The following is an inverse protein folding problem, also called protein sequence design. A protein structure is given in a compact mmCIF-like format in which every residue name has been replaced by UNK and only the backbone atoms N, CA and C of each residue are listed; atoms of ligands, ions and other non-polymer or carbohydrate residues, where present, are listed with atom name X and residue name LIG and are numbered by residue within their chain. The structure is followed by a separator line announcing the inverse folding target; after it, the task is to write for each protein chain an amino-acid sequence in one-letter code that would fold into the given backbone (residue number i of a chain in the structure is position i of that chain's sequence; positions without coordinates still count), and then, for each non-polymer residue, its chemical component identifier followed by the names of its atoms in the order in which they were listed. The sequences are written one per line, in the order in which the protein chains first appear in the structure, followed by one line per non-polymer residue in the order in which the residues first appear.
data_IF_435564442367
#
_entry.id   IF_435564442367
#
_cell.length_a   1.000
_cell.length_b   1.000
_cell.length_c   1.000
_cell.angle_alpha   90.00
_cell.angle_beta   90.00
_cell.angle_gamma   90.00
#
_symmetry.space_group_name_H-M   'P 1'
#
loop_
_entity.id
_entity.type
_entity.pdbx_description
1 polymer ?
#
# COMPACT_ATOMS: atom_id res chain seq x y z
N UNK A 1 11.22 -12.72 -47.64
CA UNK A 1 10.44 -13.58 -46.93
C UNK A 1 9.22 -12.50 -45.72
N UNK A 2 7.76 -12.73 -46.02
CA UNK A 2 7.11 -11.86 -45.33
C UNK A 2 5.89 -12.19 -45.22
N UNK A 3 5.09 -11.61 -44.55
CA UNK A 3 3.69 -11.42 -44.11
C UNK A 3 2.67 -10.89 -45.09
N UNK A 4 1.78 -12.05 -45.81
CA UNK A 4 0.91 -10.98 -46.89
C UNK A 4 -0.03 -10.95 -45.97
N UNK A 5 -0.96 -9.90 -45.66
CA UNK A 5 -2.35 -9.96 -45.42
C UNK A 5 -3.20 -10.54 -46.12
N UNK A 6 -3.91 -11.92 -46.04
CA UNK A 6 -4.83 -12.63 -46.92
C UNK A 6 -5.94 -11.56 -46.72
N UNK A 7 -6.42 -11.00 -48.19
CA UNK A 7 -7.33 -10.96 -48.73
C UNK A 7 -8.68 -12.18 -48.53
N UNK A 8 -9.80 -11.33 -47.12
CA UNK A 8 -10.84 -12.57 -46.94
C UNK A 8 -11.55 -12.26 -47.91
N UNK A 9 -11.43 -12.66 -49.58
CA UNK A 9 -12.49 -13.00 -50.24
C UNK A 9 -12.97 -14.56 -49.97
N UNK A 10 -14.69 -14.35 -49.68
CA UNK A 10 -15.44 -15.40 -49.54
C UNK A 10 -15.34 -16.71 -50.71
N UNK A 11 -15.61 -17.84 -50.49
CA UNK A 11 -15.66 -18.65 -51.11
C UNK A 11 -15.05 -20.01 -51.58
N UNK A 12 -14.81 -21.15 -51.04
CA UNK A 12 -14.45 -22.57 -51.59
C UNK A 12 -14.06 -23.21 -50.61
N UNK A 13 -14.61 -24.40 -50.59
CA UNK A 13 -14.39 -25.83 -49.46
C UNK A 13 -12.83 -26.30 -49.46
N UNK A 14 -12.50 -25.65 -50.90
CA UNK A 14 -10.30 -25.94 -50.38
C UNK A 14 -9.92 -25.15 -49.43
N UNK A 15 -10.64 -23.88 -48.73
CA UNK A 15 -9.96 -23.12 -48.56
C UNK A 15 -9.84 -23.96 -46.63
N UNK A 16 -11.29 -25.01 -46.17
CA UNK A 16 -11.34 -25.70 -44.76
C UNK A 16 -9.96 -26.18 -44.62
N UNK A 17 -9.25 -27.34 -45.41
CA UNK A 17 -8.18 -27.91 -45.21
C UNK A 17 -7.19 -27.39 -45.45
N UNK A 18 -6.83 -25.82 -45.53
CA UNK A 18 -5.32 -25.35 -45.29
C UNK A 18 -5.55 -24.40 -43.83
N UNK A 19 -6.66 -24.46 -43.71
CA UNK A 19 -7.51 -24.11 -42.01
C UNK A 19 -6.95 -25.20 -41.15
N UNK A 20 -6.04 -26.05 -41.17
CA UNK A 20 -5.89 -27.50 -40.73
C UNK A 20 -4.04 -26.86 -40.40
N UNK A 21 -3.62 -26.10 -41.02
CA UNK A 21 -2.11 -25.98 -40.78
C UNK A 21 -2.37 -24.89 -40.33
N UNK A 22 -3.22 -23.45 -39.66
CA UNK A 22 -2.86 -22.54 -39.51
C UNK A 22 -1.85 -22.43 -38.16
N UNK A 23 -0.59 -21.53 -37.63
CA UNK A 23 -0.18 -21.24 -36.74
C UNK A 23 -1.05 -20.35 -36.08
N UNK A 24 -1.52 -20.47 -34.89
CA UNK A 24 -2.01 -19.57 -33.93
C UNK A 24 -1.92 -19.91 -32.70
N UNK A 25 -1.95 -19.02 -31.85
CA UNK A 25 -2.21 -18.92 -30.59
C UNK A 25 -3.57 -18.67 -29.86
N UNK A 26 -4.18 -19.44 -29.41
CA UNK A 26 -5.49 -19.22 -29.00
C UNK A 26 -5.70 -18.61 -28.02
N UNK A 27 -4.86 -18.97 -26.32
CA UNK A 27 -5.24 -18.26 -25.05
C UNK A 27 -3.25 -17.32 -24.91
N UNK A 28 -3.56 -16.26 -25.10
CA UNK A 28 -2.57 -15.84 -24.30
C UNK A 28 -3.21 -14.82 -22.61
N UNK A 29 -3.29 -15.68 -21.71
CA UNK A 29 -3.69 -14.97 -20.33
C UNK A 29 -3.06 -14.04 -19.89
N UNK A 30 -3.22 -13.30 -18.91
CA UNK A 30 -2.27 -12.35 -18.47
C UNK A 30 -1.22 -12.99 -17.65
N UNK A 31 -1.15 -13.99 -17.98
CA UNK A 31 0.27 -14.79 -17.42
C UNK A 31 1.27 -15.07 -18.32
N UNK A 32 0.51 -14.94 -19.25
CA UNK A 32 1.39 -15.51 -20.21
C UNK A 32 1.74 -14.34 -21.39
N UNK A 33 3.33 -13.83 -21.13
CA UNK A 33 3.99 -12.74 -22.13
C UNK A 33 4.50 -13.03 -23.84
N UNK A 34 4.84 -14.25 -23.93
CA UNK A 34 5.83 -15.07 -24.91
C UNK A 34 5.13 -16.13 -24.93
N UNK A 35 5.02 -16.55 -26.42
CA UNK A 35 4.82 -18.49 -26.81
C UNK A 35 5.24 -18.37 -28.17
N UNK A 36 6.56 -19.77 -28.41
CA UNK A 36 6.91 -19.61 -29.59
C UNK A 36 5.78 -20.83 -29.63
N UNK A 37 5.36 -20.66 -31.33
CA UNK A 37 5.15 -22.16 -32.34
C UNK A 37 5.60 -22.10 -33.21
N UNK A 38 5.79 -23.43 -33.59
CA UNK A 38 6.65 -23.76 -34.34
C UNK A 38 6.12 -25.09 -35.39
N UNK A 39 6.37 -25.40 -36.55
CA UNK A 39 5.97 -26.81 -36.98
C UNK A 39 6.55 -27.91 -36.50
N UNK A 40 5.95 -29.50 -36.57
CA UNK A 40 6.77 -30.33 -36.40
C UNK A 40 8.20 -30.69 -36.75
N UNK A 41 8.44 -30.24 -37.95
CA UNK A 41 9.87 -29.91 -38.88
C UNK A 41 10.54 -28.86 -38.26
N UNK A 42 10.21 -27.93 -37.96
CA UNK A 42 11.01 -26.61 -37.14
C UNK A 42 10.81 -25.89 -38.36
N UNK A 43 10.20 -26.11 -39.82
CA UNK A 43 10.32 -25.07 -40.89
C UNK A 43 9.19 -24.76 -40.83
N UNK A 44 8.71 -23.32 -41.30
CA UNK A 44 7.67 -22.71 -41.77
C UNK A 44 7.52 -22.75 -43.02
N UNK A 45 6.86 -23.48 -43.60
CA UNK A 45 6.47 -23.94 -45.46
C UNK A 45 6.01 -22.44 -45.98
N UNK A 46 6.47 -22.54 -47.07
CA UNK A 46 5.58 -21.06 -47.86
C UNK A 46 4.15 -21.51 -48.10
N UNK A 47 3.62 -20.33 -48.03
CA UNK A 47 1.91 -20.47 -47.80
C UNK A 47 1.02 -20.25 -46.45
N UNK A 48 2.18 -20.94 -45.57
CA UNK A 48 1.48 -21.31 -44.36
C UNK A 48 0.79 -19.74 -44.01
N UNK A 49 -0.16 -20.44 -42.88
CA UNK A 49 -1.39 -18.72 -42.74
C UNK A 49 -0.71 -18.90 -41.43
N UNK A 50 -0.49 -17.52 -40.88
CA UNK A 50 -0.24 -17.43 -39.69
C UNK A 50 -1.50 -16.43 -39.29
N UNK A 51 -2.10 -16.73 -37.77
CA UNK A 51 -3.24 -15.88 -37.79
C UNK A 51 -2.59 -15.07 -36.51
N UNK A 52 -2.80 -14.05 -36.61
CA UNK A 52 -3.02 -12.64 -34.90
C UNK A 52 -4.14 -12.50 -34.74
N UNK A 53 -4.38 -12.44 -33.27
CA UNK A 53 -5.70 -12.39 -32.83
C UNK A 53 -5.52 -11.12 -31.65
N UNK A 54 -6.44 -10.21 -31.67
CA UNK A 54 -6.32 -8.79 -31.11
C UNK A 54 -5.85 -8.59 -29.69
N UNK A 55 -5.29 -8.03 -29.59
CA UNK A 55 -4.01 -7.63 -28.63
C UNK A 55 -2.85 -8.61 -28.51
N UNK A 56 -2.12 -9.41 -29.50
CA UNK A 56 -0.92 -10.23 -30.20
C UNK A 56 0.08 -9.61 -31.12
N UNK A 57 1.21 -9.96 -30.46
CA UNK A 57 2.25 -9.28 -31.77
C UNK A 57 2.47 -10.57 -32.12
N UNK A 58 3.06 -10.99 -33.60
CA UNK A 58 3.52 -12.54 -33.95
C UNK A 58 5.02 -11.69 -34.51
N UNK A 59 5.78 -12.36 -34.02
CA UNK A 59 7.86 -11.95 -34.94
C UNK A 59 7.79 -13.81 -35.18
N UNK A 60 7.80 -13.46 -36.69
CA UNK A 60 8.47 -14.44 -37.63
C UNK A 60 10.07 -14.52 -37.03
N UNK A 61 10.92 -15.70 -36.58
CA UNK A 61 12.35 -16.20 -36.15
C UNK A 61 12.32 -17.02 -37.48
N UNK A 62 13.98 -17.01 -38.19
CA UNK A 62 14.52 -17.43 -38.58
C UNK A 62 16.50 -17.42 -38.14
N UNK A 63 16.75 -18.68 -37.37
CA UNK A 63 18.17 -19.03 -37.60
C UNK A 63 19.17 -17.59 -36.75
N UNK A 64 18.57 -16.88 -35.50
CA UNK A 64 18.76 -15.83 -35.25
C UNK A 64 18.38 -14.31 -35.78
N UNK A 65 17.50 -14.44 -36.71
CA UNK A 65 17.13 -13.31 -37.28
C UNK A 65 15.45 -13.48 -37.21
N UNK A 66 15.11 -12.10 -37.10
CA UNK A 66 13.89 -11.65 -37.23
C UNK A 66 13.73 -11.57 -38.58
N UNK A 67 12.76 -12.37 -39.10
CA UNK A 67 12.53 -11.72 -40.78
C UNK A 67 11.36 -11.19 -40.88
N UNK A 68 10.08 -11.08 -40.02
CA UNK A 68 9.16 -10.21 -39.97
C UNK A 68 8.29 -10.30 -38.74
N UNK A 69 7.70 -9.43 -38.79
CA UNK A 69 6.54 -9.06 -37.79
C UNK A 69 5.60 -8.21 -37.74
N UNK A 70 4.37 -8.57 -37.15
CA UNK A 70 2.52 -8.00 -37.42
C UNK A 70 2.05 -7.35 -36.14
N UNK A 71 1.93 -6.49 -35.29
CA UNK A 71 0.94 -6.54 -34.57
C UNK A 71 -0.33 -6.08 -34.51
N UNK A 72 -0.49 -6.23 -36.19
CA UNK A 72 -2.19 -6.33 -36.45
C UNK A 72 -2.79 -7.44 -36.65
N UNK A 73 -4.12 -7.48 -36.12
CA UNK A 73 -4.78 -8.49 -35.88
C UNK A 73 -5.24 -9.15 -37.41
N UNK A 74 -5.40 -9.77 -37.76
CA UNK A 74 -5.40 -10.54 -38.86
C UNK A 74 -4.70 -12.10 -39.10
N UNK A 75 -5.41 -12.31 -40.57
CA UNK A 75 -4.62 -13.96 -41.36
C UNK A 75 -3.84 -13.14 -42.32
N UNK A 76 -2.61 -13.39 -42.38
CA UNK A 76 -1.76 -13.08 -42.78
C UNK A 76 -0.85 -15.14 -43.17
N UNK A 77 -0.18 -14.51 -44.81
CA UNK A 77 0.22 -15.72 -45.48
C UNK A 77 1.72 -15.53 -45.39
N UNK A 78 2.31 -16.31 -45.45
CA UNK A 78 3.99 -16.34 -45.33
C UNK A 78 4.57 -16.68 -46.43
N UNK A 79 5.09 -15.64 -47.30
CA UNK A 79 5.38 -15.77 -48.42
C UNK A 79 7.24 -15.57 -48.41
N UNK A 80 7.48 -16.65 -48.93
CA UNK A 80 9.33 -16.60 -48.92
C UNK A 80 10.11 -15.81 -49.74
N UNK A 81 9.32 -15.48 -50.54
CA UNK A 81 9.72 -14.45 -52.38
C UNK A 81 9.44 -12.89 -51.82
N UNK A 82 8.67 -13.08 -51.26
CA UNK A 82 8.25 -11.25 -50.84
C UNK A 82 8.96 -10.11 -49.98
N UNK A 83 9.09 -9.34 -49.63
CA UNK A 83 9.37 -8.18 -48.97
C UNK A 83 9.52 -8.40 -47.54
N UNK A 84 10.14 -8.59 -46.33
CA UNK A 84 9.46 -8.19 -44.99
C UNK A 84 8.26 -7.07 -44.88
N UNK A 85 7.51 -7.41 -44.18
CA UNK A 85 6.27 -6.54 -43.87
C UNK A 85 6.12 -6.08 -42.49
N UNK A 86 7.32 -5.39 -41.96
CA UNK A 86 7.51 -4.35 -41.22
C UNK A 86 6.81 -3.65 -40.82
N UNK A 87 5.57 -3.08 -41.76
CA UNK A 87 4.66 -1.99 -42.03
C UNK A 87 3.13 -2.02 -41.50
N UNK A 88 2.43 -3.31 -40.81
CA UNK A 88 1.15 -3.19 -40.32
C UNK A 88 1.71 -3.07 -38.51
N UNK A 89 1.36 -1.74 -38.70
CA UNK A 89 1.36 -1.13 -37.19
C UNK A 89 2.20 -0.32 -36.80
N UNK A 90 2.18 0.63 -35.53
CA UNK A 90 2.58 1.25 -34.57
C UNK A 90 4.55 1.08 -34.35
N UNK A 91 4.48 -0.48 -34.81
CA UNK A 91 5.94 -1.16 -34.30
C UNK A 91 7.21 -1.17 -35.66
N UNK A 92 6.60 -0.36 -36.57
CA UNK A 92 7.10 -0.50 -38.02
C UNK A 92 8.72 -0.07 -37.72
N UNK A 93 8.89 0.91 -36.99
CA UNK A 93 10.30 1.72 -36.75
C UNK A 93 11.13 0.63 -35.85
N UNK A 94 10.61 0.02 -34.66
CA UNK A 94 11.06 -0.93 -33.71
C UNK A 94 11.76 -2.09 -34.56
N UNK A 95 10.85 -2.81 -35.04
CA UNK A 95 11.50 -4.35 -36.14
C UNK A 95 12.65 -3.47 -36.99
N UNK A 96 12.67 -2.55 -37.48
CA UNK A 96 13.68 -1.87 -38.32
C UNK A 96 14.82 -1.88 -38.20
N UNK A 97 15.28 -1.20 -36.88
CA UNK A 97 16.71 -1.60 -35.56
C UNK A 97 16.50 -2.77 -35.44
N UNK A 98 15.77 -3.78 -35.28
CA UNK A 98 15.80 -5.82 -34.86
C UNK A 98 16.72 -6.31 -36.18
N UNK A 99 15.91 -5.56 -37.46
CA UNK A 99 16.43 -6.16 -38.62
C UNK A 99 18.03 -5.61 -39.34
N UNK A 100 18.45 -4.88 -38.47
CA UNK A 100 20.14 -4.12 -38.85
C UNK A 100 21.02 -4.70 -38.07
N UNK A 101 20.51 -5.07 -36.56
CA UNK A 101 21.30 -5.13 -35.40
C UNK A 101 22.11 -6.72 -35.78
N UNK A 102 20.93 -7.69 -36.44
CA UNK A 102 21.70 -8.97 -36.34
C UNK A 102 22.10 -9.44 -37.68
N UNK A 103 22.78 -8.36 -39.08
CA UNK A 103 23.40 -9.45 -39.25
C UNK A 103 24.66 -9.60 -39.78
N UNK A 104 24.93 -11.07 -38.91
CA UNK A 104 26.06 -11.97 -38.44
C UNK A 104 25.54 -13.35 -38.80
N UNK A 105 26.70 -13.70 -39.48
CA UNK A 105 27.42 -15.48 -39.32
C UNK A 105 26.49 -16.57 -40.05
N UNK A 106 26.86 -17.23 -41.50
CA UNK A 106 25.94 -18.45 -42.19
C UNK A 106 25.60 -19.91 -41.52
N UNK A 107 24.26 -19.92 -40.93
CA UNK A 107 23.82 -21.36 -40.61
C UNK A 107 22.91 -21.63 -41.63
N UNK A 108 23.31 -22.79 -41.75
CA UNK A 108 22.86 -24.00 -42.87
C UNK A 108 21.77 -24.74 -42.63
N UNK A 109 20.67 -24.49 -41.20
CA UNK A 109 19.68 -25.47 -40.44
C UNK A 109 18.57 -24.48 -40.04
N UNK A 110 17.20 -24.34 -41.21
CA UNK A 110 16.52 -23.21 -41.25
C UNK A 110 15.48 -23.98 -39.89
N UNK A 111 15.61 -23.40 -38.48
CA UNK A 111 14.77 -23.53 -37.77
C UNK A 111 13.95 -21.95 -37.59
N UNK A 112 12.74 -22.12 -37.92
CA UNK A 112 11.91 -20.99 -38.44
C UNK A 112 10.67 -21.04 -36.74
N UNK A 113 10.30 -20.35 -36.49
CA UNK A 113 9.50 -20.30 -35.18
C UNK A 113 8.76 -18.76 -35.10
N UNK A 114 7.10 -18.75 -35.22
CA UNK A 114 6.11 -18.05 -34.92
C UNK A 114 6.66 -17.81 -33.33
N UNK A 115 7.42 -16.36 -32.67
CA UNK A 115 6.83 -16.17 -31.73
C UNK A 115 5.43 -14.87 -31.31
N UNK A 116 4.46 -15.28 -30.42
CA UNK A 116 3.76 -14.50 -30.06
C UNK A 116 3.68 -14.13 -28.64
N UNK A 117 3.72 -12.21 -29.10
CA UNK A 117 4.03 -11.63 -28.28
C UNK A 117 2.46 -10.71 -26.98
N UNK A 118 2.06 -11.04 -25.95
CA UNK A 118 0.97 -10.54 -25.38
C UNK A 118 1.22 -8.64 -25.51
N UNK A 119 0.77 -7.86 -26.26
CA UNK A 119 0.93 -6.72 -26.04
C UNK A 119 -0.41 -5.90 -25.36
N UNK A 120 -1.36 -6.15 -25.00
CA UNK A 120 -2.52 -5.88 -23.67
C UNK A 120 -1.43 -5.61 -22.38
N UNK A 121 -2.65 -4.77 -21.91
CA UNK A 121 -2.16 -4.65 -20.48
C UNK A 121 -2.07 -5.12 -19.63
N UNK A 122 -0.96 -5.54 -18.88
CA UNK A 122 -1.22 -6.77 -17.67
C UNK A 122 -1.39 -6.24 -16.31
N UNK A 123 -2.46 -6.49 -16.00
CA UNK A 123 -3.01 -5.96 -14.78
C UNK A 123 -2.82 -6.44 -13.64
N UNK A 124 -2.94 -5.83 -12.59
CA UNK A 124 -2.95 -6.73 -10.80
C UNK A 124 -1.37 -6.81 -10.58
N UNK A 125 -0.56 -6.33 -11.01
CA UNK A 125 0.80 -6.15 -10.35
C UNK A 125 0.89 -5.38 -9.02
N UNK A 126 1.46 -5.94 -7.88
CA UNK A 126 1.42 -5.49 -6.71
C UNK A 126 2.98 -5.24 -6.46
N UNK A 127 3.30 -3.89 -5.94
CA UNK A 127 4.10 -2.94 -5.34
C UNK A 127 3.77 -2.72 -3.97
N UNK A 128 5.03 -2.75 -3.50
CA UNK A 128 5.28 -2.28 -1.42
C UNK A 128 7.17 -1.84 -1.44
N UNK A 129 7.03 -0.73 -0.58
CA UNK A 129 8.48 -0.42 -0.16
C UNK A 129 8.80 -1.30 0.81
N UNK A 130 9.74 -2.11 0.60
CA UNK A 130 9.68 -3.65 1.82
C UNK A 130 10.72 -2.66 3.14
N UNK A 131 11.37 -1.59 3.45
CA UNK A 131 11.32 -1.01 4.55
C UNK A 131 11.15 0.46 4.27
N UNK A 132 10.69 1.57 5.59
CA UNK A 132 10.59 2.70 5.46
C UNK A 132 11.42 3.51 4.42
N UNK A 133 10.48 4.38 3.53
CA UNK A 133 11.18 5.32 2.83
C UNK A 133 11.71 6.48 3.28
N UNK A 134 12.44 7.49 3.54
CA UNK A 134 12.74 8.77 4.21
C UNK A 134 11.85 9.90 3.41
N UNK A 135 10.85 10.38 4.44
CA UNK A 135 10.21 11.58 3.34
C UNK A 135 9.82 12.83 4.36
N UNK A 136 9.76 13.68 3.23
CA UNK A 136 9.83 15.05 3.87
C UNK A 136 8.36 15.63 4.30
N UNK A 137 7.91 15.33 5.37
CA UNK A 137 6.74 16.09 5.27
C UNK A 137 6.30 17.31 5.94
N UNK A 138 6.29 18.46 5.33
CA UNK A 138 6.26 19.87 5.29
C UNK A 138 4.85 20.40 5.85
N UNK A 139 3.89 19.39 5.89
CA UNK A 139 3.15 19.87 6.95
C UNK A 139 2.92 19.65 8.43
N UNK A 140 4.27 19.50 8.87
CA UNK A 140 4.49 19.48 10.49
C UNK A 140 5.71 20.25 9.95
N UNK A 141 5.79 21.43 10.58
CA UNK A 141 7.00 22.62 10.36
C UNK A 141 7.93 22.82 11.82
N UNK A 142 9.21 22.25 11.89
CA UNK A 142 9.97 22.00 12.77
C UNK A 142 10.67 23.66 12.76
N UNK A 143 10.84 24.68 13.45
CA UNK A 143 11.18 26.17 13.76
C UNK A 143 12.37 26.02 14.27
N UNK A 144 13.90 26.07 13.50
CA UNK A 144 15.43 25.87 13.87
C UNK A 144 15.35 27.56 14.89
N UNK A 145 15.54 27.39 15.76
CA UNK A 145 15.32 28.68 16.74
C UNK A 145 17.08 28.96 16.51
N UNK A 146 18.02 28.63 15.75
CA UNK A 146 19.78 29.05 16.01
C UNK A 146 19.76 29.49 14.81
N UNK A 147 18.88 28.89 13.59
CA UNK A 147 19.09 29.55 12.04
C UNK A 147 17.78 31.09 11.70
N UNK A 148 16.83 30.61 12.31
CA UNK A 148 15.44 31.23 11.89
C UNK A 148 14.92 30.45 10.65
N UNK A 149 15.40 29.29 10.42
CA UNK A 149 14.55 28.76 9.62
C UNK A 149 14.06 27.57 9.83
N UNK A 150 12.81 26.94 9.08
CA UNK A 150 11.99 26.03 9.25
C UNK A 150 12.40 24.72 8.32
N UNK A 151 12.22 24.15 8.80
CA UNK A 151 12.56 22.55 8.63
C UNK A 151 11.05 21.52 8.06
N UNK A 152 11.11 20.36 7.28
CA UNK A 152 10.39 19.75 7.49
C UNK A 152 10.50 18.59 8.58
N UNK A 153 9.05 17.65 9.26
CA UNK A 153 9.42 16.93 9.89
C UNK A 153 9.85 15.60 9.15
N UNK A 154 11.07 14.74 9.42
CA UNK A 154 11.31 13.95 8.88
C UNK A 154 10.69 12.79 9.20
N UNK A 155 9.91 12.04 8.08
CA UNK A 155 9.31 10.58 8.50
C UNK A 155 9.73 9.42 7.57
N UNK A 156 9.24 8.18 7.96
CA UNK A 156 9.06 6.82 7.21
C UNK A 156 7.94 6.53 6.47
N UNK A 157 7.93 6.24 5.57
CA UNK A 157 6.50 5.82 4.93
C UNK A 157 6.54 4.70 4.22
N UNK A 158 6.15 3.91 4.30
CA UNK A 158 5.38 2.46 4.14
C UNK A 158 4.58 2.57 2.91
N UNK A 159 4.56 2.29 1.81
CA UNK A 159 3.73 2.71 0.17
C UNK A 159 3.36 1.61 0.16
N UNK A 160 1.94 0.68 -0.32
CA UNK A 160 1.72 -0.19 -1.33
C UNK A 160 0.51 0.24 -2.42
N UNK A 161 1.05 -0.38 -3.15
CA UNK A 161 -0.11 -0.05 -4.57
C UNK A 161 -0.24 -1.01 -5.64
N UNK A 162 -1.00 -0.53 -6.88
CA UNK A 162 -0.44 -1.49 -7.98
C UNK A 162 0.34 -1.00 -9.10
N UNK A 163 0.77 -1.63 -10.19
CA UNK A 163 1.04 -0.99 -11.34
C UNK A 163 0.32 -2.00 -12.56
N UNK A 164 0.57 -1.04 -13.70
CA UNK A 164 -0.11 -1.98 -14.85
C UNK A 164 1.50 -1.75 -16.25
N UNK A 165 1.43 -2.37 -16.87
CA UNK A 165 2.55 -2.34 -17.69
C UNK A 165 2.31 -3.22 -18.63
N UNK A 166 2.64 -3.04 -20.24
CA UNK A 166 2.38 -3.59 -21.21
C UNK A 166 3.70 -4.10 -22.12
N UNK A 167 3.83 -4.69 -23.14
CA UNK A 167 5.02 -4.99 -23.97
C UNK A 167 4.95 -3.90 -24.99
N UNK A 168 5.75 -3.19 -25.18
CA UNK A 168 6.00 -1.74 -26.20
C UNK A 168 6.64 -1.97 -26.88
N UNK A 169 8.12 -2.83 -26.79
CA UNK A 169 9.33 -3.57 -27.79
C UNK A 169 9.08 -4.82 -27.92
N UNK A 170 7.97 -5.57 -28.32
CA UNK A 170 8.36 -6.94 -28.56
C UNK A 170 9.90 -7.88 -28.89
N UNK A 171 10.45 -6.90 -29.50
CA UNK A 171 11.68 -7.27 -30.18
C UNK A 171 12.68 -7.15 -29.18
N UNK A 172 12.85 -5.54 -28.36
CA UNK A 172 13.95 -5.30 -27.33
C UNK A 172 13.43 -6.61 -26.17
N UNK A 173 12.45 -6.84 -25.81
CA UNK A 173 11.60 -7.74 -25.20
C UNK A 173 12.34 -9.10 -25.28
N UNK A 174 11.91 -9.71 -26.24
CA UNK A 174 12.45 -10.99 -27.07
C UNK A 174 14.10 -11.31 -26.57
N UNK A 175 15.37 -10.03 -26.90
CA UNK A 175 16.57 -10.01 -27.05
C UNK A 175 17.03 -9.37 -26.03
N UNK A 176 16.32 -8.37 -24.74
CA UNK A 176 16.90 -8.84 -23.28
C UNK A 176 16.45 -9.42 -22.20
N UNK A 177 14.92 -10.20 -22.55
CA UNK A 177 14.26 -10.75 -21.38
C UNK A 177 14.15 -12.21 -21.77
N UNK A 178 13.30 -12.47 -23.23
CA UNK A 178 12.80 -13.76 -22.61
C UNK A 178 13.89 -14.53 -24.50
N UNK A 179 14.38 -14.07 -24.55
CA UNK A 179 15.06 -14.97 -25.21
C UNK A 179 14.51 -15.79 -26.44
N UNK A 180 14.84 -17.01 -26.31
CA UNK A 180 14.37 -18.02 -27.65
C UNK A 180 13.21 -19.09 -26.35
N UNK A 181 12.80 -18.62 -25.06
CA UNK A 181 11.97 -19.49 -24.58
C UNK A 181 10.33 -20.17 -25.21
N UNK A 182 10.57 -21.60 -24.84
CA UNK A 182 8.88 -21.55 -25.54
C UNK A 182 7.58 -21.09 -24.94
N UNK A 183 7.97 -20.86 -23.94
CA UNK A 183 6.81 -19.97 -22.87
C UNK A 183 7.39 -19.18 -21.90
N UNK A 184 7.51 -17.99 -21.94
CA UNK A 184 7.55 -16.73 -20.91
C UNK A 184 6.14 -16.19 -20.12
N UNK A 185 6.62 -16.33 -18.98
CA UNK A 185 5.25 -16.30 -18.37
C UNK A 185 6.04 -15.20 -17.11
N UNK A 186 4.99 -13.91 -16.66
CA UNK A 186 4.63 -13.09 -15.72
C UNK A 186 5.39 -13.47 -14.60
N UNK A 187 5.26 -14.27 -14.22
CA UNK A 187 6.25 -14.79 -12.81
C UNK A 187 7.36 -14.63 -12.65
N UNK A 188 8.37 -14.97 -13.92
CA UNK A 188 9.52 -14.78 -14.24
C UNK A 188 10.48 -13.45 -14.12
N UNK A 189 9.22 -12.64 -14.16
CA UNK A 189 9.71 -11.14 -14.73
C UNK A 189 8.94 -9.74 -13.36
N UNK A 190 8.13 -10.39 -12.95
CA UNK A 190 7.46 -9.62 -12.12
C UNK A 190 8.08 -9.32 -10.85
N UNK A 191 8.74 -10.18 -10.07
CA UNK A 191 9.76 -9.72 -8.80
C UNK A 191 10.88 -8.97 -9.32
N UNK A 192 11.49 -8.71 -10.20
CA UNK A 192 12.46 -8.30 -11.06
C UNK A 192 12.15 -6.65 -11.38
N UNK A 193 10.70 -6.78 -12.12
CA UNK A 193 9.90 -5.68 -12.12
C UNK A 193 9.57 -4.57 -10.74
N UNK A 194 9.10 -5.00 -9.68
CA UNK A 194 8.66 -5.09 -8.55
C UNK A 194 10.04 -4.17 -8.18
N UNK A 195 11.00 -4.63 -7.97
CA UNK A 195 12.16 -3.85 -7.59
C UNK A 195 12.44 -2.80 -8.25
N UNK A 196 12.75 -3.42 -9.58
CA UNK A 196 12.87 -1.33 -10.47
C UNK A 196 11.68 -0.62 -10.18
N UNK A 197 10.15 -0.86 -10.11
CA UNK A 197 9.35 -0.15 -9.59
C UNK A 197 9.66 0.71 -8.05
N UNK A 198 10.04 -0.09 -7.62
CA UNK A 198 10.10 0.74 -6.02
C UNK A 198 11.47 1.37 -5.63
N UNK A 199 12.39 0.89 -6.55
CA UNK A 199 13.31 1.99 -6.98
C UNK A 199 12.94 3.28 -7.85
N UNK A 200 12.87 3.11 -8.56
CA UNK A 200 11.91 4.08 -9.55
C UNK A 200 10.87 5.18 -8.75
N UNK A 201 10.08 4.82 -8.05
CA UNK A 201 8.74 5.61 -7.14
C UNK A 201 9.47 5.81 -5.88
N UNK A 202 10.50 5.48 -5.05
CA UNK A 202 11.51 6.43 -4.33
C UNK A 202 12.05 7.49 -4.97
N UNK A 203 12.38 7.88 -6.24
CA UNK A 203 12.72 8.95 -6.51
C UNK A 203 11.43 10.07 -6.78
N UNK A 204 10.57 9.18 -7.26
CA UNK A 204 9.04 9.90 -7.27
C UNK A 204 8.72 10.48 -6.14
N UNK A 205 8.93 9.76 -4.66
CA UNK A 205 8.49 9.93 -3.18
C UNK A 205 9.26 11.43 -3.09
N UNK A 206 10.62 11.13 -3.00
CA UNK A 206 11.60 12.40 -3.05
C UNK A 206 11.43 13.82 -3.34
N UNK A 207 10.58 13.26 -4.54
CA UNK A 207 10.03 14.77 -5.43
C UNK A 207 9.25 15.45 -5.05
N UNK A 208 8.13 14.31 -4.96
CA UNK A 208 6.82 14.83 -4.19
C UNK A 208 6.94 15.62 -2.66
N UNK A 209 7.76 15.05 -1.99
CA UNK A 209 8.07 15.70 -0.87
C UNK A 209 9.25 16.77 -0.25
N UNK A 210 10.26 17.13 -1.67
CA UNK A 210 11.10 18.16 -1.73
C UNK A 210 10.64 18.99 -1.61
N UNK A 211 11.22 20.53 -1.16
CA UNK A 211 10.65 21.80 -1.04
C UNK A 211 10.01 22.75 -2.04
N UNK A 212 10.06 22.03 -3.22
CA UNK A 212 9.19 22.47 -4.77
C UNK A 212 7.43 22.02 -4.33
N UNK A 213 7.46 20.77 -3.85
CA UNK A 213 5.78 20.07 -4.33
C UNK A 213 5.28 20.37 -2.86
N UNK A 214 6.55 19.86 -1.68
CA UNK A 214 5.51 19.91 -0.37
C UNK A 214 4.43 19.00 -0.30
N UNK A 215 4.47 17.80 -0.81
CA UNK A 215 3.12 17.15 -0.60
C UNK A 215 2.70 16.68 0.58
N UNK A 216 1.82 16.75 1.48
CA UNK A 216 1.36 16.50 2.66
C UNK A 216 1.32 14.40 2.61
N UNK A 217 2.10 14.20 3.80
CA UNK A 217 2.05 12.44 3.48
C UNK A 217 0.56 11.92 3.26
N UNK A 218 -0.88 12.22 3.58
CA UNK A 218 -2.06 11.49 3.97
C UNK A 218 -2.35 11.91 1.79
N UNK A 219 -1.84 13.02 1.61
CA UNK A 219 -2.26 13.33 0.23
C UNK A 219 -1.51 12.44 -1.24
N UNK A 220 -0.45 11.84 -0.25
CA UNK A 220 0.13 11.43 -1.55
C UNK A 220 -0.69 9.74 -2.52
N UNK A 221 -1.42 8.96 -1.70
CA UNK A 221 -2.22 8.48 -2.66
C UNK A 221 -2.94 8.99 -3.42
N UNK A 222 -3.60 10.75 -3.61
CA UNK A 222 -4.61 11.06 -4.60
C UNK A 222 -3.90 11.99 -5.33
N UNK A 223 -2.44 11.82 -5.28
CA UNK A 223 -1.34 12.25 -6.32
C UNK A 223 -0.86 12.02 -7.55
N UNK A 224 -2.02 10.73 -8.08
CA UNK A 224 -1.53 9.92 -8.97
C UNK A 224 -1.42 10.11 -10.23
N UNK A 225 -1.55 11.70 -10.57
CA UNK A 225 -1.27 12.64 -11.83
C UNK A 225 0.16 13.36 -11.67
N UNK A 226 0.46 13.81 -10.37
CA UNK A 226 1.44 14.57 -10.56
C UNK A 226 2.79 13.11 -10.14
N UNK A 227 2.19 12.01 -9.97
CA UNK A 227 3.10 10.65 -9.64
C UNK A 227 3.85 10.25 -11.18
N UNK A 228 2.35 10.29 -12.23
CA UNK A 228 2.64 10.11 -13.74
C UNK A 228 3.76 11.27 -14.34
N UNK A 229 3.31 12.38 -14.25
CA UNK A 229 4.04 13.85 -14.84
C UNK A 229 5.23 13.51 -14.23
N UNK A 230 5.80 13.37 -12.77
CA UNK A 230 7.18 12.97 -12.46
C UNK A 230 7.74 12.07 -13.05
N UNK A 231 7.06 10.70 -13.26
CA UNK A 231 7.56 9.80 -14.13
C UNK A 231 8.28 9.88 -15.00
N UNK A 232 7.16 10.59 -16.21
CA UNK A 232 7.37 11.05 -17.57
C UNK A 232 8.71 11.66 -17.14
N UNK A 233 8.79 12.87 -16.91
CA UNK A 233 9.66 14.23 -16.82
C UNK A 233 11.09 13.45 -16.65
N UNK A 234 10.88 13.04 -15.42
CA UNK A 234 12.84 12.60 -15.09
C UNK A 234 12.91 11.03 -15.99
N UNK A 235 11.90 10.11 -16.55
CA UNK A 235 12.41 8.98 -17.08
C UNK A 235 12.91 8.50 -16.01
N UNK A 236 11.96 8.03 -15.16
CA UNK A 236 12.55 7.13 -13.85
C UNK A 236 12.60 5.53 -14.28
N UNK A 237 11.50 5.68 -15.45
CA UNK A 237 11.48 4.32 -15.69
C UNK A 237 12.26 3.81 -16.96
N UNK A 238 13.39 4.46 -17.39
CA UNK A 238 14.78 3.49 -18.48
C UNK A 238 15.03 2.74 -18.18
N UNK A 239 15.21 1.89 -16.91
CA UNK A 239 15.97 0.44 -17.30
C UNK A 239 14.77 -0.19 -17.17
N UNK A 240 13.31 0.10 -17.03
CA UNK A 240 12.04 -1.24 -17.70
C UNK A 240 11.76 -0.71 -18.94
N UNK A 241 11.72 0.64 -19.56
CA UNK A 241 12.26 0.80 -20.93
C UNK A 241 12.85 -0.01 -21.88
N UNK A 242 14.23 0.05 -20.99
CA UNK A 242 15.75 -0.83 -21.66
C UNK A 242 15.06 -2.36 -21.96
N UNK A 243 14.12 -3.03 -21.48
CA UNK A 243 13.50 -4.60 -21.54
C UNK A 243 12.35 -4.14 -22.42
N UNK A 244 12.07 -3.40 -23.31
CA UNK A 244 10.79 -3.26 -23.77
C UNK A 244 9.29 -3.34 -23.57
N UNK A 245 9.34 -2.98 -22.29
CA UNK A 245 8.26 -2.61 -21.22
C UNK A 245 7.72 -1.29 -20.95
N UNK A 246 6.83 -0.96 -20.62
CA UNK A 246 6.10 0.04 -20.54
C UNK A 246 5.10 -0.04 -19.69
N UNK A 247 5.57 0.88 -18.69
CA UNK A 247 4.92 1.31 -17.48
C UNK A 247 3.31 2.50 -17.84
N UNK A 248 2.30 1.70 -17.65
CA UNK A 248 1.10 2.08 -18.39
C UNK A 248 -0.12 3.18 -16.86
N UNK A 249 -0.28 2.24 -15.84
CA UNK A 249 -0.79 2.83 -14.59
C UNK A 249 -0.05 2.62 -13.50
N UNK A 250 0.44 3.85 -12.60
CA UNK A 250 0.77 3.30 -11.33
C UNK A 250 -0.20 3.76 -10.25
N UNK A 251 -0.54 3.35 -9.03
CA UNK A 251 -1.80 3.84 -8.22
C UNK A 251 -0.98 3.26 -7.06
N UNK A 252 -0.51 4.28 -6.05
CA UNK A 252 -0.63 3.85 -4.46
C UNK A 252 -1.84 3.70 -3.78
N UNK A 253 -2.10 2.77 -3.42
CA UNK A 253 -3.58 2.31 -2.49
C UNK A 253 -3.22 2.94 -1.41
N UNK A 254 -2.10 2.49 -0.64
CA UNK A 254 -2.37 3.39 0.95
C UNK A 254 -0.98 3.48 1.18
N UNK A 255 -0.77 4.77 1.70
CA UNK A 255 0.26 5.13 2.63
C UNK A 255 0.20 4.92 4.58
N UNK A 256 1.66 4.44 5.25
CA UNK A 256 1.38 4.12 6.74
C UNK A 256 2.68 4.61 6.94
N UNK A 257 2.70 5.55 8.33
CA UNK A 257 3.50 5.79 9.07
C UNK A 257 4.52 4.83 9.52
N UNK A 258 5.53 4.67 9.59
CA UNK A 258 6.32 3.72 10.89
C UNK A 258 6.29 4.09 11.98
N UNK A 259 6.20 3.21 13.33
CA UNK A 259 6.07 3.42 14.72
C UNK A 259 6.87 4.52 15.22
N UNK A 260 7.84 5.06 14.69
CA UNK A 260 8.79 6.18 15.25
C UNK A 260 8.08 6.83 14.55
N UNK A 261 7.55 7.46 13.43
CA UNK A 261 7.35 8.67 12.86
C UNK A 261 5.92 9.10 13.59
N UNK A 262 4.93 7.95 13.36
CA UNK A 262 3.99 8.26 14.65
C UNK A 262 4.04 9.07 15.54
N UNK A 263 5.27 8.03 16.50
CA UNK A 263 5.32 8.92 17.86
C UNK A 263 6.10 10.29 17.81
N UNK A 264 6.34 10.82 16.80
CA UNK A 264 7.42 12.29 16.40
C UNK A 264 5.86 13.34 15.77
N UNK A 265 5.18 12.62 15.40
CA UNK A 265 3.98 13.31 14.50
C UNK A 265 3.06 13.84 16.09
N UNK A 266 2.57 12.42 16.77
CA UNK A 266 1.92 12.64 18.10
C UNK A 266 2.92 13.71 18.92
N UNK A 267 3.81 13.65 19.03
CA UNK A 267 4.81 14.51 20.00
C UNK A 267 4.65 15.97 19.16
N UNK A 268 4.76 15.96 17.84
CA UNK A 268 4.39 17.39 18.00
C UNK A 268 3.54 18.08 17.95
N UNK A 269 2.06 17.38 17.46
CA UNK A 269 1.17 17.78 17.90
C UNK A 269 0.68 18.28 19.17
N UNK A 270 1.12 17.49 20.17
CA UNK A 270 1.10 17.71 22.01
C UNK A 270 1.47 18.72 22.08
N UNK A 271 2.89 19.05 21.24
CA UNK A 271 3.84 20.37 21.71
C UNK A 271 2.84 21.89 20.94
N UNK A 272 2.33 21.42 19.92
CA UNK A 272 1.93 22.78 19.03
C UNK A 272 1.13 23.15 19.85
N UNK A 273 0.11 22.16 20.13
CA UNK A 273 -1.45 22.49 20.80
C UNK A 273 -1.44 22.76 22.58
N UNK A 274 -1.04 24.07 23.13
CA UNK A 274 -1.02 24.67 24.65
C UNK A 274 -1.80 24.14 25.24
N UNK A 275 -3.56 23.49 24.79
CA UNK A 275 -4.33 22.85 25.85
C UNK A 275 -3.94 21.39 25.75
N UNK A 276 -3.43 20.55 24.89
CA UNK A 276 -2.65 19.74 25.06
C UNK A 276 -1.69 19.38 25.52
N UNK A 277 -0.61 20.00 25.54
CA UNK A 277 0.48 20.07 25.96
C UNK A 277 0.27 20.30 27.99
N UNK A 278 -0.74 21.29 28.24
CA UNK A 278 -1.34 21.49 29.64
C UNK A 278 -1.66 20.11 30.24
N UNK A 279 -2.88 19.51 28.96
CA UNK A 279 -3.41 18.09 29.73
C UNK A 279 -2.01 17.25 30.15
N UNK A 280 -1.25 16.88 29.31
CA UNK A 280 -0.04 15.98 28.62
C UNK A 280 1.16 16.19 30.44
N UNK A 281 1.39 17.42 30.40
CA UNK A 281 2.52 18.43 31.66
C UNK A 281 1.24 17.31 32.84
N UNK A 282 0.04 18.32 32.91
CA UNK A 282 -1.16 17.60 33.98
C UNK A 282 -0.56 16.35 34.43
N UNK A 283 -0.78 15.43 33.63
CA UNK A 283 -0.86 13.80 33.30
C UNK A 283 0.08 13.28 33.71
N UNK A 284 1.36 13.74 33.41
CA UNK A 284 2.39 12.93 33.61
C UNK A 284 3.09 13.81 34.79
N UNK A 285 2.61 14.65 35.68
CA UNK A 285 2.79 14.99 36.72
C UNK A 285 1.67 14.75 37.86
N UNK A 286 0.78 14.07 37.67
CA UNK A 286 0.08 13.08 37.97
C UNK A 286 0.36 11.91 38.19
N UNK A 287 1.20 11.19 37.55
CA UNK A 287 1.67 9.59 37.26
C UNK A 287 2.81 9.88 37.90
N UNK A 288 3.84 10.87 38.21
CA UNK A 288 4.78 11.27 38.66
C UNK A 288 4.97 11.22 40.31
N UNK A 289 3.29 12.40 40.92
CA UNK A 289 3.02 12.01 41.83
C UNK A 289 2.44 11.00 42.28
N UNK A 290 1.41 10.05 41.55
CA UNK A 290 1.51 8.94 41.94
C UNK A 290 2.42 8.29 42.29
N UNK A 291 3.64 7.96 41.40
CA UNK A 291 4.38 6.90 41.45
C UNK A 291 5.77 7.00 42.75
N UNK A 292 5.79 8.58 43.11
CA UNK A 292 6.37 8.85 44.43
C UNK A 292 5.80 8.74 45.31
N UNK A 293 4.15 9.02 45.63
CA UNK A 293 3.38 8.88 46.46
C UNK A 293 3.54 6.95 47.14
N UNK A 294 3.98 6.06 45.81
CA UNK A 294 3.76 4.87 45.60
C UNK A 294 4.87 4.33 46.47
N UNK A 295 5.90 5.42 46.62
CA UNK A 295 7.41 5.22 47.10
C UNK A 295 7.06 5.66 48.55
N UNK A 296 7.56 5.33 49.71
CA UNK A 296 7.10 5.48 50.79
C UNK A 296 8.34 6.03 51.62
N UNK A 297 9.29 6.28 50.56
CA UNK A 297 10.73 7.23 50.91
C UNK A 297 10.58 8.93 50.03
N UNK A 298 9.93 8.40 49.21
CA UNK A 298 10.30 9.68 48.18
C UNK A 298 9.35 10.51 48.04
N UNK A 299 7.82 10.69 48.66
CA UNK A 299 6.57 11.00 49.22
C UNK A 299 7.29 12.69 49.55
N UNK A 300 8.26 13.08 51.05
CA UNK A 300 8.86 14.36 51.34
C UNK A 300 9.83 15.00 50.28
N UNK A 301 10.49 13.90 49.31
CA UNK A 301 11.42 14.85 49.00
C UNK A 301 11.24 14.96 47.36
N UNK A 302 9.88 14.85 47.09
CA UNK A 302 9.17 15.06 45.62
C UNK A 302 8.18 16.19 45.94
N UNK A 303 7.59 15.94 46.99
CA UNK A 303 7.01 17.52 47.44
C UNK A 303 8.12 18.60 48.19
N UNK A 304 8.91 18.45 48.24
CA UNK A 304 10.15 19.31 48.95
C UNK A 304 10.65 20.17 47.19
N UNK A 305 10.90 18.90 46.36
CA UNK A 305 11.68 19.46 44.93
C UNK A 305 10.58 20.21 43.78
N UNK A 306 9.10 20.50 44.51
CA UNK A 306 8.28 20.70 43.51
C UNK A 306 8.40 22.40 44.61
N UNK A 307 8.70 21.91 45.89
CA UNK A 307 8.73 23.63 46.20
C UNK A 307 10.04 24.63 45.92
N UNK A 308 10.84 23.83 46.26
CA UNK A 308 12.51 24.57 45.82
C UNK A 308 12.44 24.62 43.74
N UNK A 309 11.85 23.87 43.04
CA UNK A 309 11.50 24.53 41.58
C UNK A 309 10.89 25.44 41.27
N UNK A 310 9.65 25.82 42.34
CA UNK A 310 8.81 26.94 42.10
C UNK A 310 9.60 28.07 42.40
N UNK A 311 10.44 27.98 43.74
CA UNK A 311 11.84 29.39 44.29
C UNK A 311 12.39 29.43 43.35
N UNK A 312 13.43 28.25 42.70
CA UNK A 312 14.00 28.52 41.91
C UNK A 312 14.43 29.11 40.67
N UNK A 313 12.81 28.62 40.04
CA UNK A 313 12.13 29.18 38.82
C UNK A 313 11.35 30.78 38.81
N UNK A 314 12.08 31.25 40.01
CA UNK A 314 11.59 32.82 40.13
C UNK A 314 10.01 32.91 39.50
N UNK A 315 8.92 32.09 40.14
CA UNK A 315 7.58 32.27 39.49
C UNK A 315 6.99 32.19 38.21
N UNK A 316 7.75 31.32 37.54
CA UNK A 316 7.26 31.41 36.18
C UNK A 316 6.24 29.69 36.34
N UNK A 317 6.69 28.85 37.31
CA UNK A 317 5.76 27.54 36.95
C UNK A 317 4.37 28.55 38.23
N UNK A 318 4.30 29.22 38.48
CA UNK A 318 3.55 29.48 39.56
C UNK A 318 2.29 29.53 38.89
N UNK A 319 1.69 29.97 37.83
CA UNK A 319 0.76 30.29 36.78
C UNK A 319 -0.32 29.18 36.73
N UNK A 320 0.20 27.52 36.88
CA UNK A 320 -0.51 26.39 36.56
C UNK A 320 -1.24 25.61 37.33
N UNK A 321 -0.09 26.27 38.68
CA UNK A 321 -0.95 25.41 40.26
C UNK A 321 -1.75 25.87 41.45
N UNK A 322 -1.26 27.13 41.07
CA UNK A 322 -2.18 28.08 42.33
C UNK A 322 -4.01 27.87 42.55
N UNK A 323 -4.39 27.21 41.39
CA UNK A 323 -6.02 27.57 41.74
C UNK A 323 -6.51 26.83 42.31
N UNK A 324 -6.93 25.76 42.50
CA UNK A 324 -7.42 24.92 43.60
C UNK A 324 -7.03 25.29 45.17
N UNK A 325 -6.42 25.74 45.76
CA UNK A 325 -5.51 25.69 46.74
C UNK A 325 -6.17 27.11 48.05
N UNK A 326 -6.34 28.15 47.13
CA UNK A 326 -6.77 29.17 48.31
C UNK A 326 -8.16 29.83 48.89
N UNK A 327 -9.25 28.88 48.24
CA UNK A 327 -10.62 29.22 48.78
C UNK A 327 -11.32 28.21 50.18
N UNK A 328 -10.10 27.08 50.65
CA UNK A 328 -10.83 27.03 52.17
C UNK A 328 -10.96 27.37 52.78
N UNK A 329 -10.43 28.77 53.18
CA UNK A 329 -10.26 29.61 54.72
C UNK A 329 -11.11 30.71 55.28
N UNK A 330 -12.63 30.58 54.29
CA UNK A 330 -13.98 31.28 55.39
C UNK A 330 -14.94 30.80 54.68
N UNK A 331 -15.44 29.68 56.06
CA UNK A 331 -17.32 30.18 56.33
C UNK A 331 -17.20 29.05 57.12
N UNK A 332 -17.36 29.63 58.92
CA UNK A 332 -17.96 29.04 59.69
C UNK A 332 -19.32 28.27 59.41
N UNK A 333 -19.45 27.33 60.15
CA UNK A 333 -20.86 26.15 60.59
C UNK A 333 -21.96 27.22 61.33
N UNK A 334 -23.10 27.46 61.28
CA UNK A 334 -23.91 27.87 61.40
C UNK A 334 -25.83 26.96 60.98
N UNK A 335 -26.24 26.18 62.03
CA UNK A 335 -27.59 25.55 61.15
C UNK A 335 -28.62 26.03 62.02
N UNK A 336 -29.82 26.19 61.44
CA UNK A 336 -31.20 26.47 61.70
C UNK A 336 -32.66 26.56 60.50
N UNK A 337 -33.41 25.34 60.20
CA UNK A 337 -34.80 25.38 59.98
C UNK A 337 -35.09 25.75 58.93
N UNK A 338 -35.99 24.92 58.09
CA UNK A 338 -37.07 24.41 57.86
C UNK A 338 -37.70 25.18 57.23
N UNK A 339 -38.43 25.28 56.17
CA UNK A 339 -39.65 24.44 55.74
C UNK A 339 -40.15 24.48 54.12
N UNK A 340 -41.17 23.07 53.74
CA UNK A 340 -41.52 22.62 52.75
C UNK A 340 -42.24 23.86 51.73
N UNK A 341 -42.44 23.76 49.98
CA UNK A 341 -42.64 22.77 49.41
C UNK A 341 -42.81 22.98 47.94
N UNK A 342 -42.88 22.72 47.15
CA UNK A 342 -43.74 21.98 46.36
C UNK A 342 -42.83 20.43 45.06
N UNK A 343 -43.12 19.53 45.24
CA UNK A 343 -43.33 18.81 43.84
C UNK A 343 -42.01 18.41 42.66
N UNK A 344 -41.68 17.44 42.59
CA UNK A 344 -41.58 15.78 42.34
C UNK A 344 -42.45 15.86 40.96
N UNK A 345 -41.43 15.63 39.66
CA UNK A 345 -41.98 14.34 39.33
C UNK A 345 -40.50 14.27 38.50
N UNK A 346 -39.93 12.80 38.03
CA UNK A 346 -38.50 12.82 37.56
C UNK A 346 -37.41 12.58 37.97
N UNK A 347 -37.11 11.83 38.60
CA UNK A 347 -36.01 11.22 38.94
C UNK A 347 -35.42 9.77 40.02
N UNK A 348 -35.89 8.74 39.19
CA UNK A 348 -35.74 7.66 40.38
C UNK A 348 -35.32 6.27 39.46
N UNK A 349 -33.82 5.82 39.17
CA UNK A 349 -33.74 4.46 39.29
C UNK A 349 -31.77 4.80 38.85
N UNK A 350 -31.60 5.24 40.57
CA UNK A 350 -29.85 4.45 41.03
C UNK A 350 -30.38 2.78 41.10
N UNK A 351 -29.67 2.25 40.56
CA UNK A 351 -28.94 0.86 40.68
C UNK A 351 -28.24 0.86 41.65
N UNK A 352 -28.31 0.24 42.92
CA UNK A 352 -27.58 -0.32 43.97
C UNK A 352 -25.75 -0.87 43.27
N UNK A 353 -25.19 -0.26 43.45
CA UNK A 353 -23.95 -0.95 43.25
C UNK A 353 -22.98 -2.03 44.42
N UNK A 354 -23.20 -2.79 43.78
CA UNK A 354 -22.65 -4.38 44.81
C UNK A 354 -21.49 -4.08 45.73
N UNK A 355 -20.93 -4.53 46.58
CA UNK A 355 -19.18 -4.00 47.26
C UNK A 355 -19.32 -5.83 47.23
N UNK A 356 -17.74 -5.89 46.35
CA UNK A 356 -16.96 -7.45 46.29
C UNK A 356 -16.06 -7.37 47.13
N UNK A 357 -15.77 -8.63 47.90
CA UNK A 357 -14.63 -8.86 48.22
C UNK A 357 -13.68 -9.78 47.14
N UNK A 358 -12.45 -9.42 46.76
CA UNK A 358 -11.81 -10.26 46.00
C UNK A 358 -11.05 -11.49 46.95
N UNK A 359 -10.53 -12.41 46.32
CA UNK A 359 -9.45 -13.40 47.14
C UNK A 359 -8.56 -13.03 47.85
N UNK A 360 -7.87 -11.74 47.15
CA UNK A 360 -6.52 -11.38 47.82
C UNK A 360 -7.49 -10.50 49.28
N UNK A 361 -8.51 -10.49 49.77
CA UNK A 361 -9.13 -10.02 50.98
C UNK A 361 -9.31 -8.50 50.95
N UNK A 362 -9.62 -7.83 49.80
CA UNK A 362 -9.74 -6.40 49.70
C UNK A 362 -11.02 -6.12 49.40
N UNK A 363 -11.81 -5.14 49.77
CA UNK A 363 -13.22 -5.01 48.74
C UNK A 363 -12.97 -4.07 48.13
N UNK A 364 -13.99 -3.80 47.28
CA UNK A 364 -14.11 -3.32 45.57
C UNK A 364 -15.35 -2.80 45.46
N UNK A 365 -15.05 -1.74 44.71
CA UNK A 365 -16.24 -1.08 44.24
C UNK A 365 -16.15 -1.28 42.89
N UNK A 366 -16.51 -1.90 41.57
CA UNK A 366 -15.97 -1.86 40.29
C UNK A 366 -15.93 -3.09 39.37
N UNK A 367 -15.76 -3.21 38.56
CA UNK A 367 -15.42 -4.73 37.31
C UNK A 367 -13.97 -5.32 37.80
N UNK A 368 -13.27 -4.74 38.51
CA UNK A 368 -11.71 -5.21 38.73
C UNK A 368 -11.31 -4.37 40.18
N UNK A 369 -10.42 -5.84 40.93
CA UNK A 369 -9.86 -5.20 42.05
C UNK A 369 -8.68 -4.62 42.08
N UNK A 370 -9.11 -3.67 42.03
CA UNK A 370 -8.24 -2.20 43.03
C UNK A 370 -6.64 -3.09 43.14
N UNK A 371 -6.35 -3.99 43.93
CA UNK A 371 -5.33 -4.27 44.07
C UNK A 371 -4.28 -4.97 43.41
N UNK A 372 -4.95 -6.15 42.82
CA UNK A 372 -4.57 -7.49 42.32
C UNK A 372 -4.98 -7.08 40.62
N UNK A 373 -5.96 -6.73 40.28
CA UNK A 373 -6.28 -6.13 38.52
C UNK A 373 -7.22 -7.44 38.51
N UNK A 374 -7.35 -8.15 39.23
CA UNK A 374 -8.51 -9.46 38.87
C UNK A 374 -9.63 -8.92 38.27
N UNK A 375 -10.15 -9.40 37.47
CA UNK A 375 -11.81 -8.99 37.18
C UNK A 375 -12.63 -9.41 37.87
N UNK A 376 -13.78 -8.62 38.43
CA UNK A 376 -14.82 -9.51 39.34
C UNK A 376 -15.93 -10.09 38.31
N UNK A 377 -15.76 -11.59 38.44
CA UNK A 377 -16.63 -12.57 37.98
C UNK A 377 -18.10 -12.64 38.64
N UNK A 378 -18.47 -11.60 37.82
CA UNK A 378 -20.14 -12.00 38.15
C UNK A 378 -20.65 -12.96 37.31
N UNK A 379 -21.51 -13.88 37.84
CA UNK A 379 -21.85 -14.72 37.22
C UNK A 379 -23.48 -14.52 37.18
N UNK A 380 -24.08 -14.66 35.98
CA UNK A 380 -25.54 -14.50 35.79
C UNK A 380 -26.08 -15.64 35.95
N UNK A 381 -26.94 -15.95 36.61
CA UNK A 381 -27.95 -18.08 36.35
C UNK A 381 -28.99 -17.49 35.49
N UNK A 382 -29.03 -18.38 34.28
CA UNK A 382 -30.33 -17.92 32.93
C UNK A 382 -31.18 -18.71 33.89
N UNK A 383 -32.65 -17.78 33.72
CA UNK A 383 -34.18 -18.28 34.52
C UNK A 383 -34.36 -19.53 33.74
N UNK A 384 -34.29 -19.72 32.61
CA UNK A 384 -34.87 -20.81 31.77
C UNK A 384 -34.44 -22.41 32.03
N UNK A 385 -33.15 -22.33 32.25
CA UNK A 385 -32.22 -23.56 32.08
C UNK A 385 -31.39 -23.76 33.69
N UNK A 386 -31.01 -22.67 34.10
CA UNK A 386 -30.45 -22.43 35.21
C UNK A 386 -28.65 -22.73 34.88
N UNK A 387 -28.14 -22.24 34.04
CA UNK A 387 -26.81 -22.82 33.86
C UNK A 387 -26.43 -21.08 33.78
N UNK A 388 -25.03 -21.46 34.43
CA UNK A 388 -24.59 -20.24 34.67
C UNK A 388 -23.70 -19.69 33.92
N UNK A 389 -23.94 -18.46 33.54
CA UNK A 389 -23.33 -17.46 32.28
C UNK A 389 -22.41 -16.33 32.93
N UNK A 390 -21.32 -15.54 31.90
CA UNK A 390 -20.80 -14.61 32.55
C UNK A 390 -21.67 -13.35 32.42
N UNK A 391 -21.28 -11.76 33.40
CA UNK A 391 -22.21 -11.29 33.11
C UNK A 391 -22.27 -10.38 31.80
N UNK A 392 -21.50 -10.66 30.60
CA UNK A 392 -21.51 -9.88 29.36
C UNK A 392 -22.05 -10.77 28.50
N UNK A 393 -22.72 -12.16 29.09
CA UNK A 393 -23.32 -12.73 28.18
C UNK A 393 -24.60 -11.97 27.67
N UNK A 394 -24.97 -11.91 26.79
CA UNK A 394 -26.25 -11.28 26.21
C UNK A 394 -27.58 -12.57 26.40
N UNK A 395 -26.86 -13.95 26.13
CA UNK A 395 -27.85 -15.00 25.41
C UNK A 395 -26.82 -15.57 26.63
N UNK A 396 -28.29 -16.70 26.80
CA UNK A 396 -27.43 -18.33 27.41
C UNK A 396 -26.55 -19.00 26.81
N UNK A 397 -25.55 -18.94 26.90
CA UNK A 397 -24.52 -20.40 25.96
C UNK A 397 -25.01 -21.55 25.54
N UNK A 398 -26.13 -22.31 26.39
CA UNK A 398 -26.58 -23.20 26.33
C UNK A 398 -28.04 -22.86 25.39
N UNK A 399 -29.08 -22.66 25.98
CA UNK A 399 -30.28 -22.44 25.93
C UNK A 399 -30.83 -21.37 24.92
N UNK A 400 -29.83 -20.28 24.31
CA UNK A 400 -29.90 -19.06 23.25
C UNK A 400 -31.12 -17.73 24.27
N UNK A 401 -31.61 -18.31 25.71
CA UNK A 401 -32.47 -17.43 25.92
C UNK A 401 -31.57 -16.01 26.31
N UNK A 402 -31.77 -14.96 26.29
CA UNK A 402 -32.25 -13.80 26.56
C UNK A 402 -31.43 -13.40 28.41
N UNK A 403 -30.18 -13.10 28.68
CA UNK A 403 -30.45 -12.97 29.90
C UNK A 403 -30.09 -11.65 30.59
N UNK A 404 -30.46 -10.47 29.39
CA UNK A 404 -30.22 -9.06 29.34
C UNK A 404 -31.27 -8.12 28.97
#
# INVERSE_FOLDING_TARGET
MGLIKAAVSAVSSTLKDQWKEAIRCEEMTNDVLMVKKTTPTGVITNKSTIIVAPGQCAIIYDNGRVIDATAEEGVYNFDSSSSPSFFAGQFGAVFKEMWQRFTYSGATAKQQAVFFFNIKEIMDNKFGTPAPVPFQDWSHLIPNQMTGTTIPLRVGLKCFGKYTFKIDNPALFMNEVAGVADIYKKDKLVEQMRSEVIGTFQNVLNELGNSEHKVPVLEIPSQTDEIKELMDKYVFDEPIRKRGIALVGFIVESVTLDDESNKKIDQYELSSNAYMQQGTLTGAYANAVQEAAKNSNGAMNGFMGIGMMNMASNGVIGGATTGPWQNTQKSTINSRETSKEVKDDDLNKVVEQDEWICECGIKNKGKFCINCGKKHEIKIKCPKCGTINEAAAKFCNECGEKLQ
#
